data_IF_186642406189
#
_entry.id   IF_186642406189
#
_cell.length_a   1.000
_cell.length_b   1.000
_cell.length_c   1.000
_cell.angle_alpha   90.00
_cell.angle_beta   90.00
_cell.angle_gamma   90.00
#
_symmetry.space_group_name_H-M   'P 1'
#
loop_
_entity.id
_entity.type
_entity.pdbx_description
1 polymer ?
#
# COMPACT_ATOMS: atom_id res chain seq x y z
N UNK A 1 -20.81 -16.38 31.48
CA UNK A 1 -20.12 -16.36 30.53
C UNK A 1 -21.21 -16.32 29.27
N UNK A 2 -22.08 -15.33 29.81
CA UNK A 2 -23.17 -14.79 28.33
C UNK A 2 -23.33 -13.17 27.90
N UNK A 3 -22.36 -12.16 29.14
CA UNK A 3 -22.42 -10.84 28.77
C UNK A 3 -21.08 -10.43 27.62
N UNK A 4 -20.50 -11.25 27.59
CA UNK A 4 -19.73 -10.81 26.94
C UNK A 4 -19.84 -10.99 25.27
N UNK A 5 -20.44 -11.83 24.55
CA UNK A 5 -21.08 -12.05 23.21
C UNK A 5 -22.10 -11.15 22.52
N UNK A 6 -23.14 -10.75 23.71
CA UNK A 6 -23.77 -9.79 23.74
C UNK A 6 -23.53 -8.12 23.46
N UNK A 7 -22.19 -8.07 24.15
CA UNK A 7 -21.86 -7.23 23.81
C UNK A 7 -21.01 -6.51 22.55
N UNK A 8 -20.19 -7.94 21.78
CA UNK A 8 -19.39 -8.11 20.76
C UNK A 8 -20.41 -7.70 20.01
N UNK A 9 -21.48 -8.66 19.26
CA UNK A 9 -22.45 -8.54 18.78
C UNK A 9 -23.10 -6.87 18.46
N UNK A 10 -23.54 -6.31 19.23
CA UNK A 10 -24.15 -5.13 19.94
C UNK A 10 -22.79 -3.99 19.13
N UNK A 11 -21.88 -4.02 19.35
CA UNK A 11 -20.28 -3.07 18.71
C UNK A 11 -20.46 -3.55 17.02
N UNK A 12 -20.57 -5.11 16.47
CA UNK A 12 -20.64 -5.57 15.31
C UNK A 12 -22.26 -4.87 15.05
N UNK A 13 -22.71 -4.78 15.34
CA UNK A 13 -24.08 -3.87 14.45
C UNK A 13 -23.65 -2.86 14.28
N UNK A 14 -23.14 -2.14 15.28
CA UNK A 14 -22.99 -0.32 15.36
C UNK A 14 -21.61 -0.10 14.06
N UNK A 15 -20.99 -0.98 14.06
CA UNK A 15 -19.70 -1.30 13.16
C UNK A 15 -20.14 -1.44 11.90
N UNK A 16 -21.28 -2.15 11.73
CA UNK A 16 -21.61 -2.75 10.17
C UNK A 16 -22.39 -1.36 9.99
N UNK A 17 -23.31 -0.64 10.75
CA UNK A 17 -24.50 0.13 9.88
C UNK A 17 -23.26 1.44 9.64
N UNK A 18 -22.27 1.83 10.26
CA UNK A 18 -21.33 3.01 10.58
C UNK A 18 -20.62 2.36 9.27
N UNK A 19 -20.34 1.37 8.97
CA UNK A 19 -19.58 1.17 7.79
C UNK A 19 -19.92 1.24 6.85
N UNK A 20 -21.48 0.75 6.83
CA UNK A 20 -22.82 0.48 5.58
C UNK A 20 -22.95 1.95 5.58
N UNK A 21 -22.94 3.31 5.89
CA UNK A 21 -23.49 4.50 5.60
C UNK A 21 -22.24 5.12 4.92
N UNK A 22 -21.18 5.11 5.56
CA UNK A 22 -19.84 5.36 5.08
C UNK A 22 -19.06 5.06 3.66
N UNK A 23 -19.77 3.58 3.38
CA UNK A 23 -19.42 3.45 2.33
C UNK A 23 -18.63 3.58 1.12
N UNK A 24 -19.59 5.02 0.54
CA UNK A 24 -18.43 5.98 -0.37
C UNK A 24 -17.76 6.98 -0.27
N UNK A 25 -17.63 6.96 1.30
CA UNK A 25 -16.20 7.55 1.93
C UNK A 25 -14.87 6.40 1.50
N UNK A 26 -14.84 5.18 1.53
CA UNK A 26 -14.00 4.68 1.48
C UNK A 26 -13.53 4.55 0.30
N UNK A 27 -12.20 4.18 -0.20
CA UNK A 27 -12.00 2.88 -1.24
C UNK A 27 -11.37 1.35 -0.85
N UNK A 28 -12.65 0.69 -1.32
CA UNK A 28 -12.75 -0.67 -1.11
C UNK A 28 -11.66 -0.76 -1.72
N UNK A 29 -11.44 -0.96 -3.09
CA UNK A 29 -10.07 -1.03 -3.99
C UNK A 29 -9.31 -0.04 -4.41
N UNK A 30 -8.21 -0.71 -4.72
CA UNK A 30 -7.25 0.50 -5.03
C UNK A 30 -7.54 1.22 -6.60
N UNK A 31 -9.02 0.47 -7.55
CA UNK A 31 -9.16 1.60 -8.66
C UNK A 31 -10.14 2.40 -7.90
N UNK A 32 -10.81 2.62 -6.70
CA UNK A 32 -11.64 3.31 -6.24
C UNK A 32 -10.91 4.48 -5.28
N UNK A 33 -9.73 4.20 -5.20
CA UNK A 33 -9.14 5.86 -4.87
C UNK A 33 -8.81 6.90 -6.14
N UNK A 34 -9.67 7.44 -6.27
CA UNK A 34 -9.44 8.26 -7.74
C UNK A 34 -8.16 8.83 -7.31
N UNK A 35 -7.52 8.59 -8.91
CA UNK A 35 -6.03 9.31 -8.49
C UNK A 35 -6.04 10.49 -8.12
N UNK A 36 -5.82 10.77 -7.15
CA UNK A 36 -5.38 12.22 -6.34
C UNK A 36 -4.82 13.00 -7.30
N UNK A 37 -5.03 14.33 -8.01
CA UNK A 37 -4.65 15.09 -9.16
C UNK A 37 -3.06 14.85 -8.66
N UNK A 38 -2.13 14.53 -9.48
CA UNK A 38 -0.66 14.53 -9.22
C UNK A 38 -0.29 16.16 -9.24
N UNK A 39 -0.70 17.02 -9.56
CA UNK A 39 -0.54 18.26 -8.92
C UNK A 39 -0.92 18.62 -7.19
N UNK A 40 -1.86 18.16 -6.84
CA UNK A 40 -1.66 17.98 -5.36
C UNK A 40 -1.27 17.11 -4.85
N UNK A 41 -0.80 16.20 -5.06
CA UNK A 41 -0.14 14.99 -4.31
C UNK A 41 1.09 14.48 -4.89
N UNK A 42 1.87 14.74 -5.45
CA UNK A 42 3.23 14.58 -5.68
C UNK A 42 3.91 15.42 -4.80
N UNK A 43 5.07 14.30 -3.99
CA UNK A 43 5.69 14.47 -2.69
C UNK A 43 6.96 14.55 -3.69
N UNK A 44 7.37 15.73 -3.40
CA UNK A 44 9.22 15.92 -4.18
C UNK A 44 9.89 15.47 -2.68
N UNK A 45 10.43 14.21 -3.15
CA UNK A 45 11.37 14.05 -2.05
C UNK A 45 12.75 14.78 -1.63
N UNK A 46 13.14 16.04 -1.25
CA UNK A 46 14.30 16.72 -0.53
C UNK A 46 15.27 16.34 -0.53
N UNK A 47 15.92 15.72 -1.77
CA UNK A 47 17.08 14.98 -2.03
C UNK A 47 18.33 16.29 -1.86
N UNK A 48 19.03 16.58 -0.84
CA UNK A 48 20.78 16.99 -0.68
C UNK A 48 21.25 17.49 -1.70
N UNK A 49 21.00 19.07 -2.05
CA UNK A 49 22.20 19.08 -3.18
C UNK A 49 23.64 18.65 -3.06
N UNK A 50 24.04 18.05 -4.14
CA UNK A 50 25.01 17.22 -4.67
C UNK A 50 25.33 15.60 -4.36
N UNK A 51 24.15 14.72 -3.13
CA UNK A 51 24.42 13.69 -3.53
C UNK A 51 24.27 13.17 -4.59
N UNK A 52 25.10 12.27 -4.41
CA UNK A 52 24.90 10.65 -5.44
C UNK A 52 24.17 10.08 -5.76
N UNK A 53 23.70 9.57 -6.82
CA UNK A 53 22.69 8.49 -6.89
C UNK A 53 23.24 7.10 -6.66
N UNK A 54 22.73 6.01 -5.76
CA UNK A 54 22.95 4.77 -5.01
C UNK A 54 21.84 4.18 -5.87
N UNK A 55 22.53 2.94 -7.13
CA UNK A 55 21.87 2.02 -6.89
C UNK A 55 22.67 0.67 -5.97
N UNK A 56 22.00 0.44 -5.08
CA UNK A 56 21.61 -0.72 -4.33
C UNK A 56 21.29 -2.06 -5.07
N UNK A 57 21.77 -2.97 -4.88
CA UNK A 57 21.97 -4.33 -5.23
C UNK A 57 20.65 -5.33 -5.05
N UNK A 58 19.82 -5.57 -5.95
CA UNK A 58 18.73 -6.45 -6.23
C UNK A 58 18.70 -7.20 -4.59
N UNK A 59 18.22 -7.09 -3.76
CA UNK A 59 18.26 -8.29 -3.11
C UNK A 59 17.32 -9.47 -2.92
N UNK A 60 17.76 -10.46 -2.92
CA UNK A 60 16.85 -12.08 -3.05
C UNK A 60 15.37 -12.02 -2.26
N UNK A 61 14.91 -12.13 -2.36
CA UNK A 61 13.54 -13.01 -1.92
C UNK A 61 13.35 -14.17 -1.35
N UNK A 62 12.90 -14.51 -0.43
CA UNK A 62 12.71 -15.89 -0.30
C UNK A 62 11.55 -16.63 -1.23
N UNK A 63 11.87 -17.41 -1.77
CA UNK A 63 10.99 -18.56 -3.10
C UNK A 63 9.86 -18.26 -2.93
N UNK A 64 9.54 -18.64 -1.51
CA UNK A 64 8.00 -18.28 -1.03
C UNK A 64 7.25 -17.26 -1.28
N UNK A 65 8.04 -16.47 -1.69
CA UNK A 65 7.50 -14.90 -1.44
C UNK A 65 7.44 -14.08 -3.15
N UNK A 66 8.20 -14.83 -3.72
CA UNK A 66 7.90 -14.29 -5.19
C UNK A 66 6.56 -14.22 -5.87
N UNK A 67 5.47 -15.37 -5.97
CA UNK A 67 4.59 -15.59 -6.30
C UNK A 67 3.41 -14.13 -5.87
N UNK A 68 3.57 -14.31 -4.34
CA UNK A 68 2.61 -12.82 -4.01
C UNK A 68 3.22 -11.59 -4.31
N UNK A 69 4.46 -11.40 -4.37
CA UNK A 69 5.09 -10.12 -4.68
C UNK A 69 4.75 -9.80 -6.31
N UNK A 70 4.76 -10.50 -6.97
CA UNK A 70 4.19 -10.78 -8.77
C UNK A 70 3.07 -10.08 -8.62
N UNK A 71 1.89 -11.17 -7.65
CA UNK A 71 0.56 -10.67 -7.54
C UNK A 71 0.30 -9.16 -7.38
N UNK A 72 0.98 -8.85 -5.99
CA UNK A 72 0.39 -7.53 -5.36
C UNK A 72 1.35 -6.55 -6.45
N UNK A 73 2.72 -6.57 -7.16
CA UNK A 73 3.44 -5.99 -8.21
C UNK A 73 2.39 -5.39 -9.38
N UNK A 74 1.83 -6.30 -10.15
CA UNK A 74 0.44 -6.68 -11.27
C UNK A 74 -0.46 -5.71 -10.63
N UNK A 75 -1.21 -6.14 -9.26
CA UNK A 75 -2.49 -5.25 -9.60
C UNK A 75 -1.74 -3.88 -9.14
N UNK A 76 -0.69 -3.50 -8.38
CA UNK A 76 -0.77 -1.76 -8.32
C UNK A 76 0.02 -1.59 -10.06
N UNK A 77 0.39 -2.08 -10.27
CA UNK A 77 0.86 -1.64 -11.90
C UNK A 77 -0.52 -1.58 -12.78
N UNK A 78 -1.68 -2.22 -12.80
CA UNK A 78 -3.12 -2.47 -13.47
C UNK A 78 -3.71 -1.03 -12.83
N UNK A 79 -3.76 -0.66 -11.36
CA UNK A 79 -4.46 0.20 -10.41
C UNK A 79 -3.57 1.45 -11.26
N UNK A 80 -2.35 2.22 -11.66
CA UNK A 80 -1.49 2.96 -11.94
C UNK A 80 -0.54 3.58 -10.58
N UNK A 81 -0.66 2.74 -10.12
CA UNK A 81 0.30 3.47 -8.54
C UNK A 81 1.88 3.79 -8.98
N UNK A 82 1.88 2.37 -9.66
CA UNK A 82 3.36 1.91 -9.68
C UNK A 82 3.55 1.96 -11.33
N UNK A 83 5.04 2.14 -11.96
CA UNK A 83 5.12 2.44 -13.55
C UNK A 83 6.48 1.69 -13.73
N UNK A 84 6.92 1.41 -14.99
CA UNK A 84 7.83 0.67 -15.39
C UNK A 84 8.92 1.81 -15.87
N UNK A 85 10.29 2.07 -14.66
CA UNK A 85 11.17 2.92 -15.52
C UNK A 85 12.02 2.49 -16.00
N UNK A 86 12.28 2.74 -17.09
CA UNK A 86 13.63 2.32 -17.51
C UNK A 86 14.57 2.84 -17.72
N UNK A 87 15.96 2.39 -17.16
CA UNK A 87 17.69 2.94 -16.77
C UNK A 87 17.17 3.47 -15.29
N UNK A 88 16.84 3.18 -14.59
CA UNK A 88 17.00 4.52 -13.29
C UNK A 88 18.26 4.16 -12.39
N UNK A 89 18.12 5.97 -12.48
CA UNK A 89 19.63 6.44 -11.68
C UNK A 89 19.10 6.05 -10.07
N UNK A 90 18.92 5.92 -9.72
CA UNK A 90 18.63 5.38 -8.32
C UNK A 90 17.77 4.09 -8.06
N UNK A 91 18.38 3.41 -7.25
CA UNK A 91 17.81 2.03 -6.79
C UNK A 91 17.91 1.75 -5.26
N UNK A 92 16.48 1.17 -4.52
CA UNK A 92 16.44 1.04 -3.19
C UNK A 92 15.94 -0.13 -3.18
N UNK A 93 16.50 -0.97 -2.26
CA UNK A 93 16.02 -2.28 -1.92
C UNK A 93 14.93 -1.82 -1.19
N UNK A 94 13.39 -2.67 -1.46
CA UNK A 94 12.72 -3.22 -0.84
C UNK A 94 12.69 -4.20 0.10
N UNK A 95 12.79 -3.87 0.96
CA UNK A 95 12.46 -4.62 2.52
C UNK A 95 11.36 -6.09 2.77
N UNK A 96 11.83 -7.15 2.77
CA UNK A 96 10.42 -7.77 2.37
C UNK A 96 10.40 -8.34 3.73
N UNK A 97 9.56 -6.99 4.13
CA UNK A 97 8.92 -7.56 5.93
C UNK A 97 7.48 -8.90 5.68
N UNK A 98 7.80 -9.16 6.86
CA UNK A 98 6.47 -10.53 7.02
C UNK A 98 5.85 -9.58 8.18
N UNK A 99 4.84 -8.25 7.70
CA UNK A 99 4.00 -8.55 8.62
C UNK A 99 2.90 -8.12 7.84
N UNK A 100 1.63 -9.12 8.27
CA UNK A 100 0.46 -9.49 8.04
C UNK A 100 -0.12 -7.93 7.45
N UNK A 101 -0.04 -8.06 5.75
CA UNK A 101 -0.39 -6.87 4.53
C UNK A 101 -1.53 -6.11 4.92
N UNK A 102 -2.63 -6.27 6.21
CA UNK A 102 -4.06 -5.85 6.81
C UNK A 102 -4.24 -4.77 6.97
N UNK A 103 -3.09 -4.14 7.27
CA UNK A 103 -3.06 -2.30 8.26
C UNK A 103 -1.86 -1.56 8.27
N UNK A 104 -1.45 -1.62 7.34
CA UNK A 104 0.14 -0.20 7.12
C UNK A 104 0.24 0.10 5.75
N UNK A 105 -0.15 1.16 5.85
CA UNK A 105 -0.33 1.95 4.11
C UNK A 105 1.05 1.66 3.53
N UNK A 106 1.21 1.43 2.77
CA UNK A 106 2.79 1.32 2.11
C UNK A 106 3.55 3.02 1.54
N UNK A 107 4.17 3.25 2.12
CA UNK A 107 5.28 4.36 1.25
C UNK A 107 4.95 4.69 0.50
N UNK A 108 4.61 5.94 -0.34
CA UNK A 108 4.67 6.40 -2.01
C UNK A 108 5.68 6.84 -1.95
N UNK A 109 5.88 6.38 -3.06
CA UNK A 109 7.61 7.07 -4.26
C UNK A 109 6.57 7.83 -5.48
#
# INVERSE_FOLDING_TARGET
MLLGRLWIHKEEAEYTTFLTEFRDVFAWTYSEMPLLNPKIVVHHLSVKRGSLPVKQGHHRFRSELVPSIEVEVNRLSDAGFIRKVVYPTWLSNSAGAKEEWTNKGMCRF
#
